data_IF_710120491796
#
_entry.id   IF_710120491796
#
_cell.length_a   1.000
_cell.length_b   1.000
_cell.length_c   1.000
_cell.angle_alpha   90.00
_cell.angle_beta   90.00
_cell.angle_gamma   90.00
#
_symmetry.space_group_name_H-M   'P 1'
#
loop_
_entity.id
_entity.type
_entity.pdbx_description
1 polymer ?
#
# COMPACT_ATOMS: atom_id res chain seq x y z
N UNK A 1 -23.85 -78.80 -29.90
CA UNK A 1 -23.03 -79.01 -31.01
C UNK A 1 -22.75 -77.73 -32.32
N UNK A 2 -21.89 -77.76 -32.85
CA UNK A 2 -21.33 -76.56 -33.50
C UNK A 2 -21.34 -75.07 -32.92
N UNK A 3 -20.67 -73.77 -33.22
CA UNK A 3 -20.38 -72.97 -33.04
C UNK A 3 -20.69 -71.30 -34.22
N UNK A 4 -21.08 -70.49 -33.75
CA UNK A 4 -20.21 -69.56 -34.36
C UNK A 4 -20.50 -67.87 -33.99
N UNK A 5 -19.72 -67.30 -33.28
CA UNK A 5 -19.50 -65.67 -33.46
C UNK A 5 -20.54 -64.69 -33.68
N UNK A 6 -20.83 -63.66 -32.10
CA UNK A 6 -20.11 -62.24 -32.76
C UNK A 6 -21.60 -61.55 -33.32
N UNK A 7 -22.04 -60.15 -33.21
CA UNK A 7 -20.85 -59.58 -31.97
C UNK A 7 -22.29 -57.98 -31.51
N UNK A 8 -21.65 -57.64 -29.95
CA UNK A 8 -21.58 -56.24 -29.38
C UNK A 8 -22.97 -56.02 -28.98
N UNK A 9 -22.77 -55.40 -28.11
CA UNK A 9 -23.80 -54.39 -27.08
C UNK A 9 -23.67 -52.97 -27.64
N UNK A 10 -24.66 -51.73 -27.15
CA UNK A 10 -25.01 -51.82 -25.87
C UNK A 10 -25.85 -50.50 -26.03
N UNK A 11 -26.96 -50.80 -24.98
CA UNK A 11 -27.57 -49.65 -24.48
C UNK A 11 -28.97 -50.08 -23.15
N UNK A 12 -28.97 -48.37 -22.66
CA UNK A 12 -29.74 -48.44 -21.56
C UNK A 12 -30.49 -49.35 -20.25
N UNK A 13 -29.87 -48.33 -18.78
CA UNK A 13 -30.96 -47.95 -18.05
C UNK A 13 -30.65 -47.25 -17.08
N UNK A 14 -31.10 -45.56 -16.91
CA UNK A 14 -30.94 -44.95 -15.98
C UNK A 14 -32.89 -44.49 -15.84
N UNK A 15 -33.08 -44.55 -14.64
CA UNK A 15 -34.59 -44.42 -14.02
C UNK A 15 -34.90 -44.02 -12.93
N UNK A 16 -34.91 -42.69 -12.50
CA UNK A 16 -36.30 -42.44 -11.53
C UNK A 16 -35.23 -42.03 -10.21
N UNK A 17 -34.85 -40.94 -9.66
CA UNK A 17 -36.10 -39.91 -9.28
C UNK A 17 -35.99 -38.51 -8.80
N UNK A 18 -36.56 -37.77 -8.96
CA UNK A 18 -36.87 -36.10 -9.20
C UNK A 18 -37.53 -36.02 -7.64
N UNK A 19 -37.34 -35.08 -7.04
CA UNK A 19 -38.15 -34.28 -6.13
C UNK A 19 -37.69 -33.29 -5.07
N UNK A 20 -38.38 -32.82 -4.13
CA UNK A 20 -37.48 -31.82 -2.98
C UNK A 20 -36.46 -30.54 -3.23
N UNK A 21 -36.95 -29.75 -3.83
CA UNK A 21 -35.90 -28.67 -3.45
C UNK A 21 -37.04 -28.09 -2.48
N UNK A 22 -36.49 -27.76 -1.40
CA UNK A 22 -36.92 -27.46 0.04
C UNK A 22 -36.21 -26.13 0.25
N UNK A 23 -36.86 -24.60 1.07
CA UNK A 23 -36.11 -23.56 1.27
C UNK A 23 -34.80 -23.78 2.05
N UNK A 24 -33.84 -23.07 2.16
CA UNK A 24 -32.97 -23.36 3.16
C UNK A 24 -31.94 -22.04 2.75
N UNK A 25 -31.84 -21.09 3.75
CA UNK A 25 -30.89 -20.20 3.33
C UNK A 25 -29.45 -20.79 3.87
N UNK A 26 -28.20 -20.61 3.41
CA UNK A 26 -27.27 -21.11 4.37
C UNK A 26 -26.00 -19.72 4.10
N UNK A 27 -26.31 -19.19 5.45
CA UNK A 27 -24.69 -17.98 5.12
C UNK A 27 -23.29 -18.64 5.97
N UNK A 28 -22.91 -19.42 4.80
CA UNK A 28 -21.61 -19.54 4.51
C UNK A 28 -20.36 -18.51 5.24
N UNK A 29 -20.41 -18.43 6.58
CA UNK A 29 -19.41 -17.65 7.01
C UNK A 29 -18.59 -18.66 7.59
N UNK A 30 -17.20 -18.90 6.92
CA UNK A 30 -16.25 -20.08 7.69
C UNK A 30 -15.62 -19.14 8.34
N UNK A 31 -15.55 -19.52 9.75
CA UNK A 31 -14.56 -18.48 10.53
C UNK A 31 -13.07 -19.93 10.12
N UNK A 32 -12.34 -18.80 9.80
CA UNK A 32 -10.76 -19.21 8.83
C UNK A 32 -9.86 -18.96 10.41
N UNK A 33 -10.19 -19.60 11.50
CA UNK A 33 -9.05 -19.23 12.26
C UNK A 33 -7.94 -20.11 12.19
N UNK A 34 -6.63 -18.96 11.83
CA UNK A 34 -5.60 -19.32 12.24
C UNK A 34 -4.58 -19.98 12.03
N UNK A 35 -4.34 -20.64 10.53
CA UNK A 35 -3.68 -21.92 10.28
C UNK A 35 -1.75 -21.09 10.28
N UNK A 36 -1.52 -20.61 11.18
CA UNK A 36 -0.27 -19.95 11.39
C UNK A 36 0.52 -19.52 12.74
N UNK A 37 0.19 -20.51 13.17
CA UNK A 37 0.47 -20.74 15.04
C UNK A 37 2.15 -21.76 14.45
N UNK A 38 3.06 -20.76 14.51
CA UNK A 38 4.41 -21.56 14.47
C UNK A 38 5.05 -20.91 13.69
N UNK A 39 5.42 -19.23 13.07
CA UNK A 39 6.12 -18.51 12.54
C UNK A 39 6.29 -17.34 13.66
N UNK A 40 6.82 -18.14 14.82
CA UNK A 40 7.50 -17.04 15.77
C UNK A 40 8.51 -15.97 14.73
N UNK A 41 8.83 -14.82 14.90
CA UNK A 41 10.31 -13.85 13.99
C UNK A 41 9.96 -13.61 12.46
N UNK A 42 9.04 -12.86 12.13
CA UNK A 42 9.60 -11.84 11.36
C UNK A 42 10.11 -10.83 12.73
N UNK A 43 11.88 -10.41 11.91
CA UNK A 43 13.13 -9.31 13.10
C UNK A 43 11.56 -7.93 12.61
N UNK A 44 12.03 -7.16 14.00
CA UNK A 44 11.32 -5.65 14.16
C UNK A 44 12.40 -4.79 13.00
N UNK A 45 13.49 -5.63 12.95
CA UNK A 45 14.53 -4.89 12.36
C UNK A 45 14.25 -5.36 11.00
N UNK A 46 13.50 -6.04 10.18
CA UNK A 46 13.29 -6.44 9.03
C UNK A 46 11.75 -5.08 8.59
N UNK A 47 10.87 -4.89 9.82
CA UNK A 47 9.96 -3.87 9.46
C UNK A 47 10.88 -2.21 9.55
N UNK A 48 11.71 -2.51 9.87
CA UNK A 48 12.21 -1.19 10.32
C UNK A 48 13.04 -0.78 9.03
N UNK A 49 13.69 -2.23 8.63
CA UNK A 49 14.45 -1.81 6.95
C UNK A 49 12.97 -2.09 5.96
N UNK A 50 11.89 -2.21 6.07
CA UNK A 50 10.51 -2.46 5.27
C UNK A 50 10.37 -0.59 5.22
N UNK A 51 10.14 -0.05 6.10
CA UNK A 51 10.00 1.24 5.95
C UNK A 51 11.29 2.29 5.33
N UNK A 52 11.89 2.18 5.83
CA UNK A 52 13.41 2.99 5.40
C UNK A 52 13.40 2.47 3.72
N UNK A 53 12.48 1.78 2.76
CA UNK A 53 12.61 1.53 1.47
C UNK A 53 11.57 2.70 0.93
N UNK A 54 11.11 3.81 1.27
CA UNK A 54 10.06 4.15 0.50
C UNK A 54 10.30 5.85 -0.05
N UNK A 55 11.13 6.53 0.56
CA UNK A 55 11.90 7.83 0.47
C UNK A 55 12.27 8.35 -0.86
N UNK A 56 11.46 8.82 -2.03
CA UNK A 56 11.99 8.97 -3.09
C UNK A 56 11.55 10.06 -3.90
N UNK A 57 11.88 10.64 -5.11
CA UNK A 57 11.34 12.17 -5.82
C UNK A 57 11.11 12.49 -7.28
N UNK A 58 10.39 13.02 -7.21
CA UNK A 58 10.23 14.33 -8.82
C UNK A 58 9.34 13.91 -9.81
N UNK A 59 8.63 14.88 -10.48
CA UNK A 59 7.42 16.19 -9.88
C UNK A 59 6.53 16.13 -11.50
N UNK A 60 5.01 16.92 -11.39
CA UNK A 60 4.48 17.57 -9.94
C UNK A 60 3.21 17.64 -10.55
N UNK A 61 1.99 16.60 -11.57
CA UNK A 61 0.78 17.01 -11.32
C UNK A 61 0.09 15.93 -12.82
N UNK A 62 -1.62 16.11 -12.89
CA UNK A 62 -2.54 16.72 -11.71
C UNK A 62 -3.88 16.54 -11.87
N UNK A 63 -4.14 15.37 -11.87
CA UNK A 63 -5.85 14.85 -11.51
C UNK A 63 -6.12 13.29 -11.02
N UNK A 64 -7.17 12.81 -11.14
CA UNK A 64 -7.87 11.52 -10.04
C UNK A 64 -8.65 10.63 -10.54
N UNK A 65 -9.72 10.22 -10.34
CA UNK A 65 -10.76 9.49 -10.06
C UNK A 65 -11.27 8.28 -9.93
N UNK A 66 -10.81 6.96 -9.62
CA UNK A 66 -10.38 5.32 -9.99
C UNK A 66 -10.58 4.73 -8.60
N UNK A 67 -11.40 3.67 -8.55
CA UNK A 67 -11.11 2.59 -7.61
C UNK A 67 -9.80 1.70 -7.76
N UNK A 68 -9.26 1.27 -6.13
CA UNK A 68 -7.65 1.15 -6.47
C UNK A 68 -8.09 -0.35 -5.24
N UNK A 69 -8.38 -2.06 -5.24
CA UNK A 69 -8.42 -2.70 -4.46
C UNK A 69 -7.31 -3.50 -3.98
N UNK A 70 -7.52 -2.81 -2.77
CA UNK A 70 -6.55 -3.40 -1.25
C UNK A 70 -6.35 -4.64 -0.79
N UNK A 71 -4.99 -4.94 -0.11
CA UNK A 71 -5.10 -6.23 0.46
C UNK A 71 -3.21 -5.81 1.27
N UNK A 72 -3.07 -6.98 2.05
CA UNK A 72 -1.86 -7.28 2.65
C UNK A 72 -2.66 -6.74 4.05
N UNK A 73 -1.55 -6.47 5.11
CA UNK A 73 -1.93 -5.90 6.38
C UNK A 73 -0.57 -4.85 6.62
N UNK A 74 -1.39 -3.51 7.24
CA UNK A 74 -0.19 -2.52 8.01
C UNK A 74 0.62 -3.25 9.16
N UNK A 75 0.15 -4.55 9.83
CA UNK A 75 0.47 -4.79 10.96
C UNK A 75 2.04 -4.45 11.19
N UNK A 76 2.86 -4.27 12.08
CA UNK A 76 4.25 -4.34 12.70
C UNK A 76 4.47 -5.93 12.76
N UNK A 77 4.01 -6.48 13.74
CA UNK A 77 4.02 -7.95 14.21
C UNK A 77 3.72 -8.58 12.99
N UNK A 78 3.29 -8.45 11.90
CA UNK A 78 2.91 -8.99 10.63
C UNK A 78 3.54 -8.79 9.28
N UNK A 79 3.18 -7.97 8.39
CA UNK A 79 3.77 -7.59 7.36
C UNK A 79 4.30 -6.19 7.15
N UNK A 80 3.70 -5.54 7.42
CA UNK A 80 3.71 -3.77 7.13
C UNK A 80 3.50 -3.28 5.97
N UNK A 81 2.41 -3.98 5.37
CA UNK A 81 2.11 -3.54 3.94
C UNK A 81 0.75 -3.88 3.19
N UNK A 82 0.37 -2.74 2.52
CA UNK A 82 -0.78 -2.97 1.82
C UNK A 82 -0.51 -2.83 0.34
N UNK A 83 -0.85 -3.48 -0.15
CA UNK A 83 -1.11 -3.75 -2.06
C UNK A 83 -2.18 -3.50 -2.35
N UNK A 84 -2.19 -3.16 -3.74
CA UNK A 84 -3.16 -3.30 -4.59
C UNK A 84 -3.41 -4.67 -6.09
N UNK A 85 -4.47 -4.55 -6.30
CA UNK A 85 -4.57 -5.59 -7.54
C UNK A 85 -4.94 -4.02 -9.00
N UNK A 86 -3.69 -4.77 -9.76
CA UNK A 86 -4.19 -4.35 -11.07
C UNK A 86 -3.82 -5.04 -12.49
N UNK A 87 -4.67 -4.93 -13.40
CA UNK A 87 -4.33 -5.70 -14.83
C UNK A 87 -3.12 -4.06 -15.87
N UNK A 88 -2.31 -4.86 -16.54
CA UNK A 88 -1.81 -4.43 -17.07
C UNK A 88 -1.11 -5.26 -18.73
N UNK A 89 -1.78 -4.52 -19.90
CA UNK A 89 -1.27 -4.59 -21.08
C UNK A 89 -2.55 -5.19 -21.86
N UNK A 90 -2.21 -5.50 -23.01
CA UNK A 90 -3.64 -6.29 -24.17
C UNK A 90 -3.10 -7.57 -24.50
N UNK A 91 -3.38 -8.73 -24.47
CA UNK A 91 -4.26 -9.03 -23.24
C UNK A 91 -3.98 -9.09 -21.97
N UNK A 92 -4.86 -8.29 -21.18
CA UNK A 92 -4.79 -7.42 -19.32
C UNK A 92 -4.36 -8.94 -18.80
N UNK A 93 -3.26 -8.75 -18.37
CA UNK A 93 -2.89 -9.85 -16.85
C UNK A 93 -2.49 -8.99 -15.37
N UNK A 94 -2.64 -10.07 -14.79
CA UNK A 94 -2.86 -9.63 -13.24
C UNK A 94 -1.28 -9.16 -12.22
N UNK A 95 -0.99 -7.92 -11.71
CA UNK A 95 0.28 -7.79 -10.89
C UNK A 95 -0.35 -7.25 -9.53
N UNK A 96 -0.11 -7.81 -8.90
CA UNK A 96 0.31 -7.41 -7.19
C UNK A 96 1.57 -6.46 -7.13
N UNK A 97 0.79 -4.83 -6.62
CA UNK A 97 1.59 -3.68 -6.54
C UNK A 97 1.88 -3.29 -5.28
N UNK A 98 2.71 -3.24 -4.50
CA UNK A 98 2.54 -2.42 -3.06
C UNK A 98 1.82 -0.68 -3.49
N UNK A 99 0.79 0.06 -2.05
CA UNK A 99 0.65 1.22 -2.38
C UNK A 99 1.79 1.95 -1.88
N UNK A 100 2.31 2.91 -1.99
CA UNK A 100 3.18 4.18 -1.53
C UNK A 100 2.92 5.37 -1.65
N UNK A 101 2.66 5.75 -0.81
CA UNK A 101 2.68 7.65 -1.25
C UNK A 101 3.99 8.54 -0.58
N UNK A 102 4.60 7.43 -0.51
CA UNK A 102 5.91 8.24 -0.23
C UNK A 102 6.89 8.32 -1.50
N UNK A 103 6.99 7.42 -2.89
CA UNK A 103 7.59 7.55 -3.82
C UNK A 103 6.05 7.82 -5.18
N UNK A 104 6.94 8.69 -6.05
CA UNK A 104 6.35 8.73 -7.03
C UNK A 104 6.31 7.92 -8.09
N UNK A 105 7.12 7.20 -9.10
CA UNK A 105 6.83 6.68 -10.26
C UNK A 105 6.16 5.02 -9.58
N UNK A 106 5.13 4.83 -10.51
CA UNK A 106 5.02 3.12 -10.22
C UNK A 106 6.44 2.18 -11.56
N UNK A 107 6.46 0.98 -11.22
CA UNK A 107 6.91 0.23 -11.52
C UNK A 107 6.61 -1.24 -11.44
N UNK A 108 7.23 -2.29 -12.49
CA UNK A 108 6.90 -3.62 -12.13
C UNK A 108 8.12 -4.26 -12.56
N UNK A 109 8.47 -5.11 -12.66
CA UNK A 109 9.35 -6.12 -12.76
C UNK A 109 9.49 -6.58 -13.63
N UNK A 110 10.31 -6.77 -14.60
CA UNK A 110 10.27 -6.98 -16.65
C UNK A 110 10.81 -8.70 -16.67
N UNK A 111 10.39 -9.28 -17.27
CA UNK A 111 10.77 -10.55 -17.81
C UNK A 111 12.28 -10.02 -18.38
N UNK A 112 13.03 -9.74 -18.66
CA UNK A 112 14.75 -9.18 -18.79
C UNK A 112 15.28 -9.04 -17.19
N UNK A 113 14.77 -8.95 -15.92
CA UNK A 113 15.37 -9.22 -14.96
C UNK A 113 15.81 -10.39 -14.22
N UNK A 114 17.29 -10.29 -13.95
CA UNK A 114 18.04 -11.45 -13.39
C UNK A 114 17.38 -11.76 -12.30
N UNK A 115 17.49 -10.59 -11.29
CA UNK A 115 17.90 -10.62 -9.66
C UNK A 115 16.46 -10.44 -9.44
N UNK A 116 15.38 -9.72 -10.02
CA UNK A 116 14.31 -9.80 -9.10
C UNK A 116 13.62 -10.79 -8.92
N UNK A 117 12.64 -11.01 -7.55
CA UNK A 117 12.14 -11.87 -6.71
C UNK A 117 11.24 -12.57 -7.67
N UNK A 118 11.03 -13.64 -7.29
CA UNK A 118 10.39 -14.81 -8.31
C UNK A 118 9.38 -15.44 -7.51
N UNK A 119 9.20 -15.39 -5.90
CA UNK A 119 8.66 -16.24 -4.69
C UNK A 119 8.18 -15.25 -3.87
N UNK A 120 7.22 -15.24 -3.28
CA UNK A 120 6.95 -14.29 -2.19
C UNK A 120 6.51 -15.77 -0.35
N UNK A 121 6.75 -15.09 0.29
CA UNK A 121 5.93 -15.65 1.68
C UNK A 121 4.61 -15.33 1.53
N UNK A 122 3.77 -14.42 1.02
CA UNK A 122 2.64 -13.88 1.51
C UNK A 122 1.43 -14.62 0.06
N UNK A 123 1.87 -15.33 -0.57
CA UNK A 123 0.98 -16.69 -1.07
C UNK A 123 0.86 -15.51 -2.75
N UNK A 124 0.82 -14.35 -3.00
CA UNK A 124 0.96 -13.93 -4.05
C UNK A 124 1.18 -14.66 -5.24
N UNK A 125 0.97 -14.78 -6.14
CA UNK A 125 1.65 -15.12 -7.63
C UNK A 125 1.95 -14.05 -8.86
N UNK A 126 3.85 -14.02 -8.77
CA UNK A 126 4.40 -12.87 -9.08
C UNK A 126 4.20 -13.08 -10.95
N UNK A 127 3.93 -12.32 -11.60
CA UNK A 127 3.83 -11.93 -12.72
C UNK A 127 4.80 -11.16 -13.61
N UNK A 128 5.78 -11.55 -13.71
CA UNK A 128 7.08 -10.18 -14.77
C UNK A 128 6.48 -9.96 -16.21
N UNK A 129 6.34 -8.79 -16.46
CA UNK A 129 5.78 -7.74 -17.54
C UNK A 129 6.56 -8.08 -18.78
N UNK A 130 6.02 -8.22 -19.87
CA UNK A 130 6.59 -8.51 -20.83
C UNK A 130 6.12 -7.25 -22.10
N UNK A 131 6.36 -6.76 -21.98
CA UNK A 131 6.51 -5.72 -23.18
C UNK A 131 6.22 -6.08 -24.88
N UNK A 132 6.67 -7.36 -25.34
CA UNK A 132 5.97 -7.86 -25.99
C UNK A 132 5.46 -9.04 -26.40
N UNK A 133 4.35 -9.49 -24.69
CA UNK A 133 3.51 -10.31 -24.91
C UNK A 133 2.20 -8.81 -24.48
N UNK A 134 2.27 -7.68 -25.01
CA UNK A 134 1.22 -6.80 -24.93
C UNK A 134 1.01 -5.88 -26.31
N UNK A 135 -0.46 -5.87 -26.87
CA UNK A 135 -0.25 -5.56 -28.47
C UNK A 135 -0.15 -3.69 -27.73
N UNK A 136 -0.85 -3.33 -26.57
CA UNK A 136 -0.72 -2.34 -26.46
C UNK A 136 0.26 -1.25 -25.72
N UNK A 137 1.07 -1.77 -25.35
CA UNK A 137 2.76 -1.39 -25.13
C UNK A 137 3.96 -1.48 -25.74
N UNK A 138 3.97 0.22 -25.72
CA UNK A 138 5.04 0.77 -26.40
C UNK A 138 5.92 1.37 -25.67
N UNK A 139 7.55 1.56 -26.21
CA UNK A 139 8.57 2.14 -25.55
C UNK A 139 8.52 3.49 -25.14
N UNK A 140 9.16 4.13 -24.17
CA UNK A 140 9.02 5.90 -24.00
C UNK A 140 10.12 5.85 -23.93
N UNK A 141 10.48 7.27 -25.54
CA UNK A 141 11.96 7.07 -25.79
C UNK A 141 12.30 8.44 -25.02
N UNK A 142 13.55 8.69 -25.46
CA UNK A 142 14.44 10.14 -24.82
C UNK A 142 13.91 11.44 -25.11
N UNK A 143 13.24 11.54 -26.34
CA UNK A 143 12.70 12.10 -27.38
C UNK A 143 10.93 12.77 -27.08
N UNK A 144 11.01 11.83 -25.97
CA UNK A 144 9.13 12.08 -25.37
C UNK A 144 9.01 13.38 -24.43
N UNK A 145 7.82 14.22 -24.56
CA UNK A 145 7.64 14.84 -23.81
C UNK A 145 7.37 14.17 -22.06
N UNK A 146 7.67 12.90 -21.89
CA UNK A 146 7.10 12.72 -20.70
C UNK A 146 8.53 12.26 -19.95
N UNK A 147 9.58 11.89 -21.02
CA UNK A 147 10.99 11.38 -20.65
C UNK A 147 11.84 13.01 -20.58
N UNK A 148 11.46 14.31 -21.45
CA UNK A 148 12.52 15.41 -21.16
C UNK A 148 11.28 16.01 -20.33
N UNK A 149 10.49 15.81 -19.63
CA UNK A 149 9.72 16.07 -18.40
C UNK A 149 10.38 15.84 -17.03
N UNK A 150 10.93 14.28 -17.04
CA UNK A 150 11.71 14.07 -15.73
C UNK A 150 12.67 14.55 -15.72
N UNK A 151 13.65 15.13 -16.34
CA UNK A 151 15.27 15.25 -16.71
C UNK A 151 15.30 16.84 -16.44
N UNK A 152 15.65 17.59 -15.42
CA UNK A 152 15.69 19.33 -15.95
C UNK A 152 16.91 19.54 -16.72
N UNK A 153 17.96 18.54 -16.84
CA UNK A 153 19.02 18.60 -17.87
C UNK A 153 19.01 17.24 -18.65
N UNK A 154 18.53 16.86 -19.82
CA UNK A 154 18.56 15.61 -20.87
C UNK A 154 20.21 15.20 -20.30
N UNK A 155 20.11 13.88 -20.06
CA UNK A 155 21.53 13.49 -19.96
C UNK A 155 22.56 12.96 -21.26
N UNK A 156 23.42 12.87 -21.84
CA UNK A 156 24.09 13.05 -22.62
C UNK A 156 23.84 11.78 -23.55
N UNK A 157 23.64 10.17 -22.41
CA UNK A 157 23.25 9.18 -22.71
C UNK A 157 21.86 8.73 -23.30
N UNK A 158 20.83 10.15 -23.06
CA UNK A 158 19.40 9.77 -23.66
C UNK A 158 19.34 10.18 -24.72
N UNK A 159 19.92 9.89 -26.10
CA UNK A 159 19.78 10.46 -26.71
C UNK A 159 18.27 10.09 -27.71
N UNK A 160 17.97 10.74 -28.63
CA UNK A 160 16.26 10.38 -29.35
C UNK A 160 16.48 8.83 -30.45
N UNK A 161 15.15 8.54 -29.72
CA UNK A 161 15.28 7.37 -30.35
C UNK A 161 15.78 5.90 -29.11
N UNK A 162 16.41 6.97 -28.23
CA UNK A 162 17.05 5.56 -26.93
C UNK A 162 15.74 5.30 -26.10
N UNK A 163 15.57 4.29 -25.65
CA UNK A 163 14.85 3.72 -24.10
C UNK A 163 15.36 5.25 -22.87
N UNK A 164 14.07 6.09 -22.73
CA UNK A 164 14.08 6.53 -21.56
C UNK A 164 14.37 5.77 -20.27
N UNK A 165 15.82 5.64 -19.85
CA UNK A 165 15.69 5.06 -18.97
C UNK A 165 15.55 5.67 -17.47
N UNK A 166 15.35 4.79 -16.43
CA UNK A 166 15.17 5.32 -15.35
C UNK A 166 15.76 4.75 -13.87
N UNK A 167 16.03 5.40 -12.79
CA UNK A 167 17.11 4.53 -11.62
C UNK A 167 15.97 5.78 -10.64
N UNK A 168 15.65 4.74 -9.64
CA UNK A 168 15.51 5.21 -8.28
C UNK A 168 15.73 4.81 -7.04
N UNK A 169 16.87 5.29 -6.15
CA UNK A 169 17.05 5.01 -4.84
C UNK A 169 15.94 5.44 -3.97
N UNK A 170 15.86 4.07 -2.97
CA UNK A 170 15.24 4.70 -1.89
C UNK A 170 15.57 4.85 -0.49
N UNK A 171 15.08 5.04 0.08
CA UNK A 171 15.51 5.75 1.91
C UNK A 171 16.55 4.46 2.55
N UNK A 172 16.48 3.21 2.02
CA UNK A 172 17.17 2.33 2.77
C UNK A 172 18.28 2.05 1.35
N UNK A 173 18.97 2.53 0.85
CA UNK A 173 19.79 2.42 -0.14
C UNK A 173 19.58 1.18 -1.04
N UNK A 174 17.94 0.55 -1.08
CA UNK A 174 17.50 0.15 -2.21
C UNK A 174 17.42 0.65 -3.46
N UNK A 175 17.87 0.07 -4.88
CA UNK A 175 17.82 0.70 -6.36
C UNK A 175 16.92 0.14 -7.14
N UNK A 176 16.02 0.48 -7.69
CA UNK A 176 15.60 -0.31 -9.08
C UNK A 176 15.41 0.89 -10.07
N UNK A 177 16.24 -0.05 -11.01
CA UNK A 177 16.88 0.44 -12.24
C UNK A 177 15.75 -0.14 -13.50
N UNK A 178 15.49 0.43 -14.76
CA UNK A 178 15.23 -0.05 -15.60
C UNK A 178 14.87 1.15 -16.75
N UNK A 179 13.94 1.01 -17.71
CA UNK A 179 13.12 2.16 -18.74
C UNK A 179 11.47 2.08 -18.75
N UNK A 180 11.09 2.84 -19.26
CA UNK A 180 10.09 3.62 -19.59
C UNK A 180 9.19 2.65 -20.24
N UNK A 181 8.05 2.42 -19.83
CA UNK A 181 7.38 1.86 -21.33
C UNK A 181 5.55 2.62 -20.73
N UNK A 182 4.85 1.96 -22.09
CA UNK A 182 3.54 3.14 -22.28
C UNK A 182 2.80 2.11 -22.37
N UNK A 183 1.38 1.34 -21.38
CA UNK A 183 0.95 0.50 -21.78
C UNK A 183 -0.75 0.76 -20.92
N UNK A 184 -1.74 -0.07 -21.37
CA UNK A 184 -2.50 0.15 -20.50
C UNK A 184 -2.61 -0.81 -19.11
N UNK A 185 -3.25 0.27 -18.12
CA UNK A 185 -3.63 0.10 -16.75
C UNK A 185 -4.74 -0.08 -16.69
N UNK A 186 -5.38 -0.79 -15.65
CA UNK A 186 -6.80 -1.64 -15.50
C UNK A 186 -6.91 -1.88 -13.99
N UNK A 187 -7.80 -0.67 -13.37
CA UNK A 187 -7.95 -0.55 -12.26
C UNK A 187 -9.78 -1.36 -11.79
N UNK A 188 -10.10 -1.80 -11.18
CA UNK A 188 -11.04 -2.80 -10.63
C UNK A 188 -12.51 -2.01 -10.98
N UNK A 189 -12.65 -0.39 -10.85
CA UNK A 189 -13.75 0.27 -11.48
C UNK A 189 -13.12 1.36 -12.33
N UNK A 190 -14.31 1.83 -13.31
CA UNK A 190 -14.28 2.85 -13.72
C UNK A 190 -13.50 3.49 -14.61
N UNK A 191 -11.91 2.90 -14.47
CA UNK A 191 -11.05 3.72 -15.76
C UNK A 191 -10.05 2.95 -15.98
N UNK A 192 -9.75 2.62 -17.29
CA UNK A 192 -8.43 2.05 -17.74
C UNK A 192 -7.74 3.33 -18.19
N UNK A 193 -6.59 3.15 -18.26
CA UNK A 193 -5.53 4.29 -18.08
C UNK A 193 -4.43 3.83 -18.75
N UNK A 194 -3.99 4.55 -20.05
CA UNK A 194 -2.65 4.59 -21.12
C UNK A 194 -1.78 4.96 -20.22
N UNK A 195 -0.68 4.34 -19.26
CA UNK A 195 0.18 5.06 -18.34
C UNK A 195 1.53 4.21 -18.70
N UNK A 196 2.53 5.31 -18.46
CA UNK A 196 3.72 5.06 -18.70
C UNK A 196 4.10 4.89 -16.93
N UNK A 197 4.67 3.36 -17.31
CA UNK A 197 5.42 3.13 -15.62
C UNK A 197 6.96 2.53 -15.97
N UNK A 198 7.40 2.15 -14.94
CA UNK A 198 9.37 1.79 -14.70
C UNK A 198 8.98 0.41 -15.14
N UNK A 199 9.60 -0.19 -16.34
CA UNK A 199 9.83 -1.89 -16.38
C UNK A 199 11.20 -2.41 -15.92
N UNK A 200 11.01 -2.80 -14.29
CA UNK A 200 12.50 -2.94 -14.02
C UNK A 200 13.34 -3.98 -14.38
N UNK A 201 14.59 -3.80 -14.71
CA UNK A 201 15.07 -4.78 -15.59
C UNK A 201 16.52 -5.13 -14.67
N UNK A 202 16.93 -4.09 -13.35
CA UNK A 202 17.81 -4.74 -11.94
C UNK A 202 17.07 -4.51 -10.76
N UNK A 203 17.13 -5.18 -9.87
CA UNK A 203 16.90 -4.57 -8.30
C UNK A 203 17.69 -5.24 -7.38
N UNK A 204 18.14 -3.88 -6.59
CA UNK A 204 18.91 -3.96 -5.39
C UNK A 204 18.67 -3.94 -3.89
N UNK A 205 20.01 -3.87 -2.90
CA UNK A 205 19.21 -3.54 -1.74
C UNK A 205 18.65 -4.54 -0.93
N UNK A 206 17.17 -4.71 -0.53
CA UNK A 206 15.69 -5.32 0.34
C UNK A 206 14.84 -5.37 -0.60
N UNK A 207 14.51 -4.57 -1.76
CA UNK A 207 13.70 -4.94 -2.90
C UNK A 207 13.65 -6.45 -3.85
N UNK A 208 14.99 -6.82 -4.00
CA UNK A 208 15.44 -7.64 -4.38
C UNK A 208 15.07 -9.44 -4.19
N UNK A 209 15.51 -9.28 -2.43
CA UNK A 209 14.98 -10.07 -1.32
C UNK A 209 14.02 -10.15 -0.72
N UNK A 210 13.20 -9.22 -0.35
CA UNK A 210 12.19 -9.62 0.75
C UNK A 210 11.11 -10.58 0.95
N UNK A 211 10.90 -11.26 1.65
CA UNK A 211 9.83 -12.39 1.72
C UNK A 211 8.54 -12.38 1.93
N UNK A 212 8.59 -10.73 1.85
CA UNK A 212 7.26 -9.85 1.06
C UNK A 212 7.02 -9.05 -0.38
N UNK A 213 7.93 -9.68 -0.48
CA UNK A 213 8.11 -9.05 -2.43
C UNK A 213 6.51 -9.62 -3.54
N UNK A 214 6.66 -7.86 -4.52
CA UNK A 214 5.40 -7.95 -5.07
C UNK A 214 5.99 -8.04 -6.41
N UNK A 215 4.89 -7.86 -6.95
CA UNK A 215 5.30 -7.14 -8.46
C UNK A 215 6.22 -6.19 -9.02
N UNK A 216 5.31 -5.09 -8.28
CA UNK A 216 6.35 -4.00 -8.63
C UNK A 216 5.62 -2.71 -6.86
N UNK A 217 5.99 -1.54 -7.63
CA UNK A 217 5.51 -0.70 -6.83
C UNK A 217 4.72 0.49 -7.36
N UNK A 218 3.45 0.73 -6.90
CA UNK A 218 2.37 2.13 -7.61
C UNK A 218 2.58 3.18 -6.86
N UNK A 219 3.34 4.13 -7.20
CA UNK A 219 3.96 5.54 -6.64
C UNK A 219 2.45 6.98 -6.52
N UNK A 220 2.34 6.83 -5.52
CA UNK A 220 1.27 8.11 -5.38
C UNK A 220 1.97 9.26 -4.98
N UNK A 221 2.86 9.76 -4.86
CA UNK A 221 3.42 10.79 -4.39
C UNK A 221 2.79 11.73 -5.76
N UNK A 222 3.34 13.34 -5.45
CA UNK A 222 2.92 14.59 -6.21
C UNK A 222 3.35 14.50 -8.10
N UNK A 223 4.54 14.26 -8.31
CA UNK A 223 4.84 14.11 -9.26
C UNK A 223 4.02 14.05 -10.69
N UNK A 224 4.09 14.19 -11.63
CA UNK A 224 3.63 14.29 -13.24
C UNK A 224 3.70 12.76 -13.75
N UNK A 225 4.56 12.15 -13.03
CA UNK A 225 5.49 10.50 -13.15
C UNK A 225 4.44 9.47 -12.64
N UNK A 226 3.41 10.22 -11.02
CA UNK A 226 2.81 9.16 -10.46
C UNK A 226 1.83 8.62 -11.39
N UNK A 227 1.41 7.79 -11.32
CA UNK A 227 0.16 7.00 -11.58
C UNK A 227 -1.31 7.99 -11.74
N UNK A 228 -1.75 8.37 -10.65
CA UNK A 228 -2.65 9.02 -10.36
C UNK A 228 -2.85 10.35 -10.77
N UNK A 229 -1.40 10.94 -11.30
CA UNK A 229 -1.05 12.46 -12.08
C UNK A 229 -0.61 11.84 -13.48
N UNK A 230 -0.88 10.96 -14.10
CA UNK A 230 -1.42 10.83 -15.44
C UNK A 230 -2.18 10.51 -15.95
N UNK A 231 -3.23 9.46 -14.99
CA UNK A 231 -4.71 9.05 -15.66
C UNK A 231 -5.50 10.71 -15.56
N UNK A 232 -5.02 10.88 -14.68
CA UNK A 232 -4.93 12.77 -14.30
C UNK A 232 -5.06 13.47 -15.66
N UNK A 233 -3.65 13.81 -16.42
CA UNK A 233 -3.17 14.75 -17.39
C UNK A 233 -3.91 14.41 -18.66
N UNK A 234 -4.65 13.03 -18.79
CA UNK A 234 -5.79 12.69 -19.81
C UNK A 234 -6.87 12.96 -19.56
N UNK A 235 -7.11 13.79 -18.62
CA UNK A 235 -8.58 14.83 -18.44
C UNK A 235 -9.43 13.97 -18.23
N UNK A 236 -9.35 12.46 -17.87
CA UNK A 236 -10.21 11.75 -17.28
C UNK A 236 -11.06 11.86 -16.12
N UNK A 237 -10.78 13.27 -15.15
CA UNK A 237 -10.27 13.52 -13.50
C UNK A 237 -10.07 15.00 -13.81
N UNK A 238 -9.50 15.88 -12.89
CA UNK A 238 -9.75 16.21 -11.93
C UNK A 238 -8.86 16.28 -10.81
N UNK A 239 -7.96 16.35 -9.57
CA UNK A 239 -6.69 16.41 -8.98
C UNK A 239 -6.93 15.84 -7.33
N UNK A 240 -7.64 15.23 -6.79
CA UNK A 240 -7.37 14.34 -5.91
C UNK A 240 -7.74 12.88 -5.13
N UNK A 241 -7.33 12.28 -4.21
CA UNK A 241 -7.34 10.75 -4.01
C UNK A 241 -7.42 10.59 -2.20
N UNK A 242 -8.33 9.55 -1.69
CA UNK A 242 -8.23 9.22 -0.65
C UNK A 242 -7.88 7.94 0.24
N UNK A 243 -7.11 7.45 1.14
CA UNK A 243 -7.77 6.35 1.66
C UNK A 243 -8.18 6.14 3.07
N UNK A 244 -8.25 5.22 3.22
CA UNK A 244 -8.37 4.50 5.04
C UNK A 244 -7.99 3.30 4.99
N UNK A 245 -6.85 2.79 5.70
CA UNK A 245 -6.26 1.82 6.04
C UNK A 245 -6.75 0.92 7.49
N UNK A 246 -6.74 -0.18 7.05
CA UNK A 246 -7.41 -1.27 8.61
C UNK A 246 -6.18 -1.75 8.60
N UNK A 247 -5.25 -1.36 9.81
CA UNK A 247 -4.22 -2.02 10.57
C UNK A 247 -4.48 -3.25 11.33
N UNK A 248 -5.60 -3.57 10.99
CA UNK A 248 -6.09 -4.71 12.17
C UNK A 248 -6.68 -5.78 11.64
N UNK A 249 -7.30 -5.81 10.15
CA UNK A 249 -7.63 -7.15 9.43
C UNK A 249 -6.82 -6.56 8.45
N UNK A 250 -6.23 -5.58 7.61
CA UNK A 250 -5.61 -5.58 6.40
C UNK A 250 -6.74 -4.94 5.29
N UNK A 251 -6.36 -4.72 4.53
CA UNK A 251 -6.60 -3.84 3.55
C UNK A 251 -7.24 -2.69 3.68
N UNK A 252 -8.65 -2.21 3.13
CA UNK A 252 -9.10 -1.41 3.47
C UNK A 252 -9.62 -0.32 2.02
N UNK A 253 -9.78 0.66 2.33
CA UNK A 253 -10.04 1.82 0.99
C UNK A 253 -8.87 2.44 0.66
N UNK A 254 -9.10 2.71 -0.97
CA UNK A 254 -8.45 3.44 -1.69
C UNK A 254 -8.87 3.74 -2.98
N UNK A 255 -9.59 5.23 -2.86
CA UNK A 255 -9.82 5.75 -4.11
C UNK A 255 -8.83 6.99 -5.01
N UNK A 256 -8.67 6.75 -5.81
CA UNK A 256 -8.33 8.00 -6.55
C UNK A 256 -10.24 8.77 -6.98
N UNK A 257 -10.00 10.20 -6.81
CA UNK A 257 -11.74 11.02 -6.64
C UNK A 257 -11.78 11.77 -5.47
N UNK A 258 -12.75 12.60 -5.95
CA UNK A 258 -13.66 13.68 -5.09
C UNK A 258 -14.03 12.71 -4.02
N UNK A 259 -14.13 12.66 -2.74
CA UNK A 259 -14.82 12.02 -2.20
C UNK A 259 -15.83 12.67 -1.53
N UNK A 260 -17.07 12.68 -1.50
CA UNK A 260 -18.42 13.28 -1.47
C UNK A 260 -18.74 13.09 -0.05
N UNK A 261 -18.95 12.14 0.59
CA UNK A 261 -19.48 11.64 1.39
C UNK A 261 -18.41 10.07 2.25
N UNK A 262 -17.94 10.81 3.91
CA UNK A 262 -17.83 11.54 4.36
C UNK A 262 -17.30 12.87 4.24
N UNK A 263 -17.97 13.93 5.04
CA UNK A 263 -17.29 15.09 4.56
C UNK A 263 -15.88 14.77 5.72
N UNK A 264 -14.82 15.30 5.15
CA UNK A 264 -13.43 15.70 6.13
C UNK A 264 -13.58 17.43 6.15
N UNK A 265 -13.49 17.71 7.32
CA UNK A 265 -13.51 19.57 7.54
C UNK A 265 -12.29 19.59 7.97
N UNK A 266 -11.66 18.79 8.79
CA UNK A 266 -10.49 18.98 9.49
C UNK A 266 -9.00 19.34 8.26
N UNK A 267 -9.07 20.61 7.84
CA UNK A 267 -7.99 20.34 6.43
C UNK A 267 -7.15 21.45 6.67
N UNK A 268 -5.56 20.95 6.22
CA UNK A 268 -3.99 21.61 6.76
C UNK A 268 -3.50 21.87 5.01
N UNK A 269 -2.82 23.06 4.85
CA UNK A 269 -2.06 23.62 3.48
C UNK A 269 -0.66 22.14 3.64
N UNK A 270 -0.68 22.03 2.52
CA UNK A 270 0.48 21.47 1.73
C UNK A 270 1.92 22.11 1.95
N UNK A 271 2.85 21.75 2.55
CA UNK A 271 3.71 22.54 2.02
C UNK A 271 4.47 22.57 0.28
N UNK A 272 4.17 24.00 -0.02
CA UNK A 272 4.65 24.37 -1.66
C UNK A 272 5.65 23.18 -2.17
N UNK A 273 6.57 22.60 -2.88
CA UNK A 273 7.37 23.00 -3.21
C UNK A 273 8.39 21.44 -2.90
N UNK A 274 7.54 20.93 -1.78
CA UNK A 274 8.63 19.56 -1.15
C UNK A 274 7.94 18.03 -1.82
N UNK A 275 8.77 17.52 -1.42
CA UNK A 275 8.64 16.37 -2.52
C UNK A 275 7.35 15.42 -2.21
N UNK A 276 7.28 14.90 -0.58
CA UNK A 276 6.18 14.49 -0.26
C UNK A 276 4.74 15.02 -0.11
N UNK A 277 4.03 14.51 0.98
CA UNK A 277 2.68 15.17 1.17
C UNK A 277 3.65 15.57 2.80
N UNK A 278 3.86 16.92 2.36
CA UNK A 278 4.39 17.87 3.56
C UNK A 278 3.66 18.87 3.94
N UNK A 279 3.15 18.83 6.07
CA UNK A 279 2.15 19.61 6.37
C UNK A 279 2.75 20.42 7.68
N UNK A 280 2.92 21.45 7.92
CA UNK A 280 2.99 22.25 9.04
C UNK A 280 2.45 21.89 10.06
N UNK A 281 3.41 21.34 10.87
CA UNK A 281 3.32 20.91 12.51
C UNK A 281 3.35 21.91 13.46
N UNK A 282 2.25 22.34 14.10
CA UNK A 282 2.34 23.35 15.09
C UNK A 282 2.79 23.07 16.37
N UNK A 283 2.45 21.79 17.27
CA UNK A 283 2.05 21.51 18.94
C UNK A 283 1.62 19.61 18.64
N UNK A 284 2.32 19.16 19.49
CA UNK A 284 2.02 17.71 19.84
C UNK A 284 1.69 18.04 21.41
N UNK A 285 0.37 17.62 21.59
CA UNK A 285 -0.36 17.11 22.68
C UNK A 285 -0.30 15.71 23.41
N UNK A 286 -0.22 15.62 24.54
CA UNK A 286 -0.15 13.79 25.19
C UNK A 286 -0.91 14.45 26.19
N UNK A 287 -2.18 13.77 26.19
CA UNK A 287 -3.17 13.71 27.08
C UNK A 287 -3.78 15.23 27.32
N UNK A 288 -4.04 15.69 26.39
CA UNK A 288 -4.51 17.10 26.42
C UNK A 288 -3.22 18.37 27.38
N UNK A 289 -1.90 17.82 27.32
CA UNK A 289 -1.06 18.75 27.85
C UNK A 289 -0.16 18.89 26.76
N UNK A 290 0.14 20.06 26.07
CA UNK A 290 1.21 20.29 25.17
C UNK A 290 2.55 19.91 25.57
N UNK A 291 3.63 19.66 24.50
CA UNK A 291 5.00 18.85 25.06
C UNK A 291 5.81 19.97 24.53
N UNK A 292 6.64 20.51 25.55
CA UNK A 292 7.66 21.36 25.45
C UNK A 292 8.34 21.06 24.50
N UNK A 293 8.74 21.74 23.11
CA UNK A 293 9.27 21.44 22.44
C UNK A 293 10.60 22.78 21.94
N UNK A 294 11.50 22.66 20.88
CA UNK A 294 12.24 23.79 20.74
C UNK A 294 11.22 24.38 19.24
N UNK A 295 11.00 25.81 19.26
CA UNK A 295 10.12 26.18 18.23
C UNK A 295 10.57 25.93 16.71
N UNK A 296 11.85 25.68 16.28
CA UNK A 296 12.67 25.02 15.16
C UNK A 296 12.38 23.63 14.64
N UNK A 297 12.06 23.08 16.18
CA UNK A 297 12.80 21.44 15.45
C UNK A 297 11.80 20.65 14.47
N UNK A 298 10.54 21.52 13.83
CA UNK A 298 9.94 21.06 12.76
C UNK A 298 10.66 21.77 11.25
N UNK A 299 11.71 22.46 11.39
CA UNK A 299 12.45 23.17 10.79
C UNK A 299 13.49 22.72 9.84
N UNK A 300 13.22 21.93 9.10
CA UNK A 300 14.28 20.63 9.32
C UNK A 300 15.11 20.82 8.08
N UNK A 301 15.80 21.87 7.63
CA UNK A 301 16.77 22.79 6.72
C UNK A 301 15.71 22.24 4.67
N UNK A 302 16.56 21.26 4.35
CA UNK A 302 15.73 20.95 2.88
C UNK A 302 14.76 20.38 2.54
N UNK A 303 14.06 19.69 3.96
CA UNK A 303 12.61 19.45 3.84
C UNK A 303 12.37 20.22 4.82
N UNK A 304 10.95 20.45 4.51
CA UNK A 304 10.25 21.75 5.74
C UNK A 304 8.90 20.52 5.93
N UNK A 305 8.64 20.95 7.51
CA UNK A 305 7.46 20.17 7.78
C UNK A 305 7.44 18.38 8.15
N UNK A 306 6.43 18.16 8.48
CA UNK A 306 5.96 16.70 8.61
C UNK A 306 5.61 15.70 7.25
N UNK A 307 6.08 14.49 6.84
CA UNK A 307 5.63 13.59 5.96
C UNK A 307 4.37 13.23 6.10
N UNK A 308 3.31 13.01 5.63
CA UNK A 308 2.67 12.23 5.84
C UNK A 308 2.53 10.88 4.57
N UNK A 309 2.77 9.54 5.29
CA UNK A 309 2.85 8.56 4.18
C UNK A 309 2.47 7.37 5.08
N UNK A 310 1.33 6.94 3.83
CA UNK A 310 0.90 5.35 4.25
C UNK A 310 1.61 4.12 3.24
N UNK A 311 2.83 4.87 3.29
CA UNK A 311 3.80 3.45 2.62
C UNK A 311 4.02 3.21 3.85
N UNK A 312 5.44 4.08 4.94
CA UNK A 312 5.44 4.20 6.10
C UNK A 312 4.86 3.35 6.77
N UNK A 313 5.52 2.13 7.72
CA UNK A 313 4.56 1.88 8.68
C UNK A 313 4.24 2.76 10.07
N UNK A 314 5.66 3.05 10.59
CA UNK A 314 6.22 3.08 11.41
C UNK A 314 5.91 4.72 11.35
N UNK A 315 5.92 5.48 12.63
CA UNK A 315 6.50 6.83 12.74
C UNK A 315 7.74 7.07 13.29
N UNK A 316 7.95 7.85 12.08
CA UNK A 316 9.97 8.38 12.71
C UNK A 316 10.00 10.03 13.04
N UNK A 317 10.30 10.56 14.03
CA UNK A 317 10.38 11.76 14.79
C UNK A 317 11.89 12.26 14.86
N UNK A 318 11.89 13.45 15.25
CA UNK A 318 13.77 13.72 15.48
C UNK A 318 13.93 13.21 16.73
N UNK A 319 14.76 12.85 17.33
CA UNK A 319 15.16 12.48 18.49
C UNK A 319 14.22 13.53 19.54
N UNK A 320 14.57 14.88 19.55
CA UNK A 320 14.26 15.93 20.28
C UNK A 320 13.00 16.33 20.96
N UNK A 321 12.27 15.39 19.57
CA UNK A 321 10.66 14.95 19.89
C UNK A 321 10.06 14.16 20.78
N UNK A 322 10.98 12.88 19.67
CA UNK A 322 10.72 11.25 20.27
C UNK A 322 10.76 11.31 21.50
N UNK A 323 11.68 11.49 22.28
CA UNK A 323 12.30 11.07 23.71
C UNK A 323 11.63 12.11 24.50
N UNK A 324 10.51 13.33 24.89
CA UNK A 324 10.21 13.87 25.80
C UNK A 324 8.96 13.37 24.80
N UNK A 325 8.46 12.81 24.09
CA UNK A 325 7.22 12.48 23.58
C UNK A 325 6.77 10.90 24.61
N UNK A 326 7.73 10.35 24.24
CA UNK A 326 7.85 9.12 24.86
C UNK A 326 7.77 9.23 26.50
N UNK A 327 8.52 10.13 26.92
CA UNK A 327 8.89 10.38 28.17
C UNK A 327 7.52 10.53 28.82
N UNK A 328 6.68 11.71 28.51
CA UNK A 328 5.02 11.64 28.50
C UNK A 328 3.90 10.82 28.30
N UNK A 329 4.24 9.93 27.85
CA UNK A 329 3.08 8.91 27.28
C UNK A 329 3.71 7.73 28.27
N UNK A 330 4.93 7.33 28.67
CA UNK A 330 5.15 6.43 29.40
C UNK A 330 5.14 6.86 31.06
N UNK A 331 5.23 8.21 31.20
CA UNK A 331 4.67 8.63 32.48
C UNK A 331 3.24 7.93 33.19
N UNK A 332 2.22 7.99 32.71
CA UNK A 332 0.83 7.58 33.11
C UNK A 332 1.18 6.07 33.65
N UNK A 333 2.11 4.97 33.17
CA UNK A 333 2.72 3.66 33.93
C UNK A 333 4.11 3.67 34.87
N UNK A 334 4.30 4.26 35.58
CA UNK A 334 6.05 4.19 36.03
C UNK A 334 6.53 3.08 36.43
N UNK A 335 5.39 2.16 37.14
CA UNK A 335 6.26 0.92 37.22
C UNK A 335 6.40 -0.12 36.29
N UNK A 336 6.13 0.56 34.92
CA UNK A 336 6.56 -0.28 33.79
C UNK A 336 7.93 -0.46 32.93
N UNK A 337 8.02 -1.92 32.81
CA UNK A 337 9.34 -2.62 32.50
C UNK A 337 9.54 -2.18 31.23
N UNK A 338 10.34 -1.14 30.82
CA UNK A 338 10.51 -0.99 29.68
C UNK A 338 11.79 -1.58 29.01
N UNK A 339 11.78 -2.72 28.02
CA UNK A 339 12.51 -3.61 27.63
C UNK A 339 13.03 -2.61 25.50
N UNK A 340 14.26 -3.62 25.09
CA UNK A 340 14.94 -3.28 23.55
C UNK A 340 14.15 -4.13 23.16
N UNK A 341 13.69 -4.37 22.11
CA UNK A 341 13.73 -5.63 20.82
C UNK A 341 14.30 -5.17 19.92
N UNK A 342 15.18 -5.98 19.52
CA UNK A 342 15.89 -6.52 18.18
C UNK A 342 17.33 -5.27 18.24
N UNK A 343 17.13 -4.22 19.34
CA UNK A 343 18.14 -3.33 20.06
C UNK A 343 16.91 -1.97 19.44
N UNK A 344 16.12 -1.94 18.49
CA UNK A 344 15.24 -1.03 18.28
C UNK A 344 13.75 -0.78 18.28
N UNK A 345 12.95 -1.58 19.07
CA UNK A 345 11.98 -1.00 19.83
C UNK A 345 11.67 -0.82 20.88
N UNK A 346 11.19 0.28 21.49
CA UNK A 346 10.51 0.32 22.73
C UNK A 346 9.52 -0.65 23.17
N UNK A 347 9.42 -1.31 23.75
CA UNK A 347 8.69 -2.65 24.27
C UNK A 347 8.63 -2.94 25.71
N UNK A 348 7.22 -3.36 25.76
CA UNK A 348 6.89 -3.79 27.72
C UNK A 348 5.88 -4.60 27.77
N UNK A 349 5.63 -5.70 28.87
CA UNK A 349 4.48 -6.23 29.21
C UNK A 349 3.23 -5.51 29.74
N UNK A 350 2.03 -5.47 29.17
CA UNK A 350 0.87 -4.56 29.41
C UNK A 350 -0.35 -5.88 29.70
N UNK A 351 -0.90 -6.34 30.25
CA UNK A 351 -1.74 -6.83 30.30
C UNK A 351 -3.25 -6.69 30.11
N UNK A 352 -3.63 -5.11 30.70
CA UNK A 352 -4.68 -4.63 30.22
C UNK A 352 -4.77 -4.13 29.14
N UNK A 353 -5.93 -3.01 28.67
CA UNK A 353 -6.44 -2.34 27.56
C UNK A 353 -5.49 -0.74 27.87
N UNK A 354 -4.68 -0.78 26.40
CA UNK A 354 -3.64 0.11 25.93
C UNK A 354 -4.61 1.32 26.49
N UNK A 355 -5.98 1.35 25.67
CA UNK A 355 -6.68 2.71 25.56
C UNK A 355 -7.16 3.23 27.11
N UNK A 356 -6.98 2.47 28.42
CA UNK A 356 -7.30 3.09 29.26
C UNK A 356 -6.20 2.75 30.34
N UNK A 357 -5.08 2.56 29.82
CA UNK A 357 -3.97 2.63 30.17
C UNK A 357 -2.50 3.61 30.00
N UNK A 358 -2.80 4.26 28.79
CA UNK A 358 -2.44 5.63 28.28
C UNK A 358 -2.70 6.64 27.71
N UNK A 359 -1.98 7.91 27.47
CA UNK A 359 -2.77 8.93 26.88
C UNK A 359 -3.03 8.82 25.54
N UNK A 360 -4.27 10.04 25.22
CA UNK A 360 -4.09 10.18 23.42
C UNK A 360 -3.01 11.15 22.89
N UNK A 361 -2.32 11.35 21.89
CA UNK A 361 -1.72 12.47 21.48
C UNK A 361 -2.31 12.61 20.27
N UNK A 362 -1.93 13.84 20.34
CA UNK A 362 -2.59 14.62 19.57
C UNK A 362 -1.36 15.54 18.55
N UNK A 363 -1.44 15.32 16.88
CA UNK A 363 -0.69 16.11 16.35
C UNK A 363 -1.47 17.44 15.67
N UNK A 364 -0.55 18.94 16.16
CA UNK A 364 -1.63 20.04 15.79
C UNK A 364 -0.76 20.45 14.31
N UNK A 365 -1.84 20.87 13.34
CA UNK A 365 -1.30 21.40 12.74
C UNK A 365 -2.05 22.85 12.01
N UNK A 366 -1.18 23.61 10.99
CA UNK A 366 -1.47 24.71 10.52
C UNK A 366 -3.08 24.55 9.88
N UNK A 367 -3.83 25.82 9.54
CA UNK A 367 -5.37 25.70 9.90
C UNK A 367 -6.12 25.06 10.67
N UNK A 368 -5.49 25.01 11.80
CA UNK A 368 -6.14 24.61 13.10
C UNK A 368 -6.40 22.96 13.01
N UNK A 369 -5.99 22.10 12.23
CA UNK A 369 -6.42 20.71 11.85
C UNK A 369 -5.64 19.70 13.20
N UNK A 370 -6.45 18.75 13.52
CA UNK A 370 -5.64 18.32 14.87
C UNK A 370 -6.45 16.61 14.09
N UNK A 371 -4.61 15.97 14.29
CA UNK A 371 -4.71 14.66 14.37
C UNK A 371 -4.96 13.54 15.79
N UNK A 372 -5.86 12.99 15.79
CA UNK A 372 -6.03 12.04 17.66
C UNK A 372 -5.32 11.15 16.73
N UNK A 373 -4.21 10.22 17.88
CA UNK A 373 -3.88 9.07 17.48
C UNK A 373 -4.13 8.43 19.12
N UNK A 374 -4.48 6.95 19.21
CA UNK A 374 -5.03 6.68 20.18
C UNK A 374 -4.32 5.26 20.87
N UNK A 375 -4.11 4.98 21.94
CA UNK A 375 -3.13 4.15 22.02
C UNK A 375 -3.20 2.66 21.49
N UNK A 376 -4.12 2.12 20.91
CA UNK A 376 -3.99 1.24 20.40
C UNK A 376 -3.66 1.43 18.58
N UNK A 377 -3.60 2.95 18.28
CA UNK A 377 -2.96 3.00 16.92
C UNK A 377 -1.13 3.02 17.01
N UNK A 378 -0.40 3.70 17.92
CA UNK A 378 0.56 3.95 18.44
C UNK A 378 1.22 2.83 19.04
N UNK A 379 0.71 1.97 19.82
CA UNK A 379 1.19 0.62 20.02
C UNK A 379 0.50 -0.54 19.98
N UNK A 380 1.66 -0.99 19.49
CA UNK A 380 1.39 -2.74 18.38
C UNK A 380 1.75 -3.72 19.46
N UNK A 381 0.89 -4.62 19.64
CA UNK A 381 0.97 -5.93 20.06
C UNK A 381 2.19 -6.81 19.29
N UNK A 382 2.63 -7.32 19.85
CA UNK A 382 3.97 -8.18 19.52
C UNK A 382 3.66 -9.51 19.73
N UNK A 383 3.76 -10.00 21.03
CA UNK A 383 3.40 -11.63 21.47
C UNK A 383 2.93 -11.47 23.10
N UNK A 384 1.92 -12.19 23.09
CA UNK A 384 1.08 -12.19 24.51
C UNK A 384 0.45 -10.97 24.81
N UNK A 385 1.43 -10.79 26.02
CA UNK A 385 1.36 -9.31 26.58
C UNK A 385 2.41 -8.02 26.37
N UNK A 386 3.41 -8.72 25.37
CA UNK A 386 4.36 -7.36 25.04
C UNK A 386 3.78 -6.75 23.73
N UNK A 387 3.46 -5.48 24.33
CA UNK A 387 3.58 -4.20 23.57
C UNK A 387 4.94 -3.35 22.93
N UNK A 388 4.50 -2.83 21.99
CA UNK A 388 6.05 -2.15 21.30
C UNK A 388 5.14 -0.48 20.99
N UNK A 389 6.01 0.60 21.28
CA UNK A 389 6.09 1.52 20.44
C UNK A 389 6.09 1.02 18.73
N UNK A 390 5.30 1.54 18.20
CA UNK A 390 4.76 2.21 16.62
C UNK A 390 5.84 3.58 16.34
N UNK A 391 5.97 4.44 17.39
CA UNK A 391 7.08 5.00 17.08
C UNK A 391 8.53 5.09 17.16
N UNK A 392 9.15 5.77 16.28
CA UNK A 392 10.86 5.66 15.92
C UNK A 392 11.48 6.70 16.06
N UNK A 393 12.52 7.30 17.08
CA UNK A 393 13.32 8.62 16.75
C UNK A 393 14.18 7.92 15.40
N UNK A 394 13.49 8.75 14.38
CA UNK A 394 15.11 9.13 13.17
C UNK A 394 16.38 9.12 13.35
N UNK A 395 16.68 8.77 14.27
CA UNK A 395 18.50 8.74 14.37
C UNK A 395 18.49 10.65 14.21
N UNK A 396 19.70 10.61 14.93
CA UNK A 396 20.80 11.61 15.06
C UNK A 396 21.64 11.92 13.13
N UNK A 397 21.06 12.14 12.10
CA UNK A 397 20.90 12.41 10.93
C UNK A 397 21.18 11.12 9.88
N UNK A 398 20.13 11.34 8.69
CA UNK A 398 20.10 10.76 7.64
C UNK A 398 21.65 10.97 6.99
N UNK A 399 21.70 10.33 6.02
CA UNK A 399 23.07 10.58 5.08
C UNK A 399 23.36 11.83 4.42
N UNK A 400 22.30 12.70 4.28
CA UNK A 400 22.88 14.00 4.14
C UNK A 400 22.91 14.70 5.43
N UNK A 401 22.75 14.32 6.66
CA UNK A 401 22.20 15.39 7.95
C UNK A 401 22.00 15.83 8.35
N UNK A 402 20.42 15.08 7.73
CA UNK A 402 18.85 15.33 8.15
C UNK A 402 18.00 15.17 9.66
N UNK A 403 17.18 15.94 9.98
CA UNK A 403 16.13 15.24 10.78
C UNK A 403 14.99 15.50 10.26
N UNK A 404 14.48 13.90 10.19
CA UNK A 404 13.03 14.05 9.56
C UNK A 404 11.98 13.87 10.46
N UNK A 405 10.80 14.29 10.56
CA UNK A 405 9.66 14.10 10.75
C UNK A 405 8.47 13.65 9.81
N UNK A 406 8.16 12.35 9.86
CA UNK A 406 7.25 11.08 8.98
C UNK A 406 5.95 10.56 10.22
N UNK A 407 5.03 10.56 9.54
CA UNK A 407 3.47 9.91 9.98
C UNK A 407 2.99 8.52 8.96
N UNK A 408 3.66 7.44 9.49
CA UNK A 408 3.22 6.61 8.77
C UNK A 408 1.96 6.06 8.89
N UNK A 409 0.96 4.38 8.37
CA UNK A 409 0.02 4.27 8.37
C UNK A 409 -0.28 3.74 9.88
N UNK A 410 0.59 3.44 11.00
CA UNK A 410 0.21 3.61 12.30
C UNK A 410 -0.56 4.71 12.74
N UNK A 411 -0.15 6.09 12.23
CA UNK A 411 -0.97 7.02 12.56
C UNK A 411 -1.95 7.31 11.75
N UNK A 412 -1.94 7.29 10.75
CA UNK A 412 -3.22 7.32 9.63
C UNK A 412 -4.37 6.23 9.43
N UNK A 413 -3.75 5.12 10.32
CA UNK A 413 -4.75 3.94 9.98
C UNK A 413 -6.51 4.46 10.97
N UNK A 414 -7.14 4.13 10.26
CA UNK A 414 -8.44 3.83 11.30
C UNK A 414 -9.27 5.28 10.62
N UNK A 415 -8.22 5.95 9.80
CA UNK A 415 -8.65 7.57 9.43
C UNK A 415 -9.22 7.34 7.90
N UNK A 416 -10.00 8.10 7.15
CA UNK A 416 -10.04 8.63 5.98
C UNK A 416 -9.09 10.01 5.87
N UNK A 417 -8.02 9.50 5.03
CA UNK A 417 -7.14 10.82 4.45
C UNK A 417 -7.75 10.89 3.33
N UNK A 418 -7.30 12.81 3.09
CA UNK A 418 -7.64 12.71 1.83
C UNK A 418 -6.69 14.02 1.13
N UNK A 419 -6.75 13.57 0.24
CA UNK A 419 -5.00 13.90 -0.13
C UNK A 419 -5.56 15.22 -2.12
N UNK A 420 -6.31 16.08 -1.28
CA UNK A 420 -6.68 17.10 -2.70
C UNK A 420 -5.36 18.12 -2.78
N UNK A 421 -4.57 17.41 -3.67
CA UNK A 421 -3.36 18.03 -4.37
C UNK A 421 -3.97 19.01 -5.29
N UNK A 422 -5.16 19.12 -5.97
CA UNK A 422 -5.40 20.10 -6.50
C UNK A 422 -5.63 21.63 -6.15
N UNK A 423 -6.33 21.80 -4.90
CA UNK A 423 -6.09 22.66 -3.70
C UNK A 423 -5.24 22.97 -2.65
N UNK A 424 -4.36 21.91 -3.09
CA UNK A 424 -2.59 22.04 -1.96
C UNK A 424 -3.28 21.48 -0.58
N UNK A 425 -4.25 20.91 -0.67
CA UNK A 425 -4.55 20.68 0.84
C UNK A 425 -4.67 18.68 1.61
N UNK A 426 -4.55 18.50 2.57
CA UNK A 426 -4.35 17.34 2.74
C UNK A 426 -5.72 17.34 4.56
N UNK A 427 -6.23 16.45 4.28
CA UNK A 427 -7.04 16.46 5.43
C UNK A 427 -7.82 15.12 6.02
N UNK A 428 -8.26 15.17 7.17
CA UNK A 428 -8.28 13.60 7.98
C UNK A 428 -9.75 13.76 8.77
N UNK A 429 -10.39 12.57 8.92
CA UNK A 429 -11.22 12.36 10.01
C UNK A 429 -11.29 10.59 10.50
N UNK A 430 -11.76 10.32 11.55
CA UNK A 430 -11.93 8.71 11.88
C UNK A 430 -12.94 8.32 11.85
N UNK A 431 -12.77 7.02 10.89
CA UNK A 431 -13.34 6.48 10.38
C UNK A 431 -13.05 4.76 10.01
N UNK A 432 -14.29 4.17 10.10
CA UNK A 432 -14.35 2.75 9.80
C UNK A 432 -13.73 1.97 8.01
N UNK A 433 -12.27 1.91 8.50
CA UNK A 433 -11.80 1.53 7.09
C UNK A 433 -12.25 0.39 6.63
N UNK A 434 -13.41 -0.83 7.09
CA UNK A 434 -14.24 -1.40 6.39
C UNK A 434 -15.37 -1.41 6.15
N UNK A 435 -15.99 0.40 6.22
CA UNK A 435 -17.38 0.90 5.29
C UNK A 435 -16.98 0.65 4.25
N UNK A 436 -17.89 1.89 3.14
CA UNK A 436 -17.90 2.68 1.88
C UNK A 436 -18.13 3.86 2.04
N UNK A 437 -17.25 4.52 1.06
CA UNK A 437 -16.98 5.89 1.38
C UNK A 437 -17.95 6.13 -0.55
N UNK A 438 -18.29 7.31 -0.26
CA UNK A 438 -18.75 8.00 -1.78
C UNK A 438 -18.12 9.17 -2.60
N UNK A 439 -17.55 8.00 -3.90
CA UNK A 439 -16.88 9.24 -4.81
C UNK A 439 -17.56 9.91 -5.97
N UNK A 440 -16.78 11.46 -6.29
CA UNK A 440 -17.57 11.80 -7.47
C UNK A 440 -17.26 11.34 -8.73
N UNK A 441 -17.83 10.78 -9.99
CA UNK A 441 -17.48 10.21 -11.27
C UNK A 441 -17.42 11.63 -11.84
N UNK A 442 -16.44 12.18 -12.25
CA UNK A 442 -16.33 13.46 -13.02
C UNK A 442 -16.73 13.30 -14.19
N UNK A 443 -16.51 12.01 -15.06
CA UNK A 443 -17.16 11.49 -16.47
C UNK A 443 -18.53 12.19 -16.85
N UNK A 444 -19.55 11.27 -15.40
CA UNK A 444 -20.88 11.42 -15.06
C UNK A 444 -21.36 12.13 -14.53
N UNK A 445 -20.96 12.42 -13.69
CA UNK A 445 -21.30 13.34 -12.39
C UNK A 445 -21.94 11.90 -11.22
N UNK A 446 -22.20 10.93 -11.58
CA UNK A 446 -22.27 10.04 -10.45
C UNK A 446 -21.94 10.22 -9.15
N UNK A 447 -22.12 9.37 -8.30
CA UNK A 447 -22.03 9.89 -6.65
C UNK A 447 -21.56 7.59 -7.00
N UNK A 448 -20.65 7.09 -7.18
CA UNK A 448 -19.97 6.03 -6.99
C UNK A 448 -19.78 5.41 -5.71
N UNK A 449 -20.57 4.59 -4.67
CA UNK A 449 -19.81 3.83 -3.78
C UNK A 449 -19.08 2.95 -3.46
N UNK A 450 -17.50 3.29 -3.23
CA UNK A 450 -16.24 2.12 -3.09
C UNK A 450 -16.81 1.87 -1.66
N UNK A 451 -16.45 0.51 -1.43
CA UNK A 451 -16.07 -0.48 -0.28
C UNK A 451 -15.09 -0.49 -0.21
N UNK A 452 -15.03 -1.11 1.18
CA UNK A 452 -13.24 -1.45 1.73
C UNK A 452 -13.08 -2.81 1.69
N UNK A 453 -12.16 -2.85 0.50
CA UNK A 453 -11.94 -4.29 0.08
C UNK A 453 -10.77 -5.24 0.84
N UNK A 454 -10.32 -6.26 0.79
CA UNK A 454 -9.32 -7.25 1.65
C UNK A 454 -8.87 -8.20 0.15
N UNK A 455 -8.20 -8.20 -0.35
CA UNK A 455 -7.31 -9.14 -1.43
C UNK A 455 -6.69 -10.13 -0.70
N UNK A 456 -7.29 -11.28 -0.57
CA UNK A 456 -6.82 -12.28 0.30
C UNK A 456 -5.65 -12.92 -0.02
N UNK A 457 -4.63 -12.55 1.02
CA UNK A 457 -3.08 -13.72 0.57
C UNK A 457 -3.00 -15.10 0.49
N UNK A 458 -4.65 -15.87 1.10
CA UNK A 458 -4.97 -16.74 0.40
C UNK A 458 -5.03 -17.18 -1.08
N UNK A 459 -4.33 -17.26 -1.83
CA UNK A 459 -4.62 -18.16 -3.00
C UNK A 459 -5.39 -18.59 -3.75
N UNK A 460 -6.01 -18.05 -4.86
CA UNK A 460 -6.85 -18.26 -5.49
C UNK A 460 -7.02 -19.87 -6.30
N UNK A 461 -7.17 -20.41 -5.45
CA UNK A 461 -7.77 -21.73 -5.83
C UNK A 461 -8.78 -21.97 -6.69
N UNK A 462 -7.92 -22.66 -7.61
CA UNK A 462 -8.69 -22.60 -9.23
C UNK A 462 -9.54 -23.86 -9.10
N UNK A 463 -10.75 -23.80 -8.72
CA UNK A 463 -11.96 -25.06 -8.69
C UNK A 463 -11.76 -25.68 -9.30
N UNK A 464 -11.69 -25.17 -10.76
CA UNK A 464 -11.91 -25.84 -12.47
C UNK A 464 -10.80 -27.08 -12.25
N UNK A 465 -9.65 -27.47 -11.49
CA UNK A 465 -9.15 -28.81 -11.47
C UNK A 465 -9.72 -29.97 -10.41
N UNK A 466 -10.00 -29.39 -9.48
CA UNK A 466 -10.55 -31.02 -8.64
C UNK A 466 -11.91 -31.69 -9.04
N UNK A 467 -12.96 -30.90 -10.31
CA UNK A 467 -14.12 -31.65 -10.92
C UNK A 467 -13.40 -32.53 -12.16
N UNK A 468 -12.12 -31.68 -12.62
CA UNK A 468 -11.52 -33.30 -13.51
C UNK A 468 -11.21 -33.94 -13.47
N UNK A 469 -10.53 -34.65 -11.82
CA UNK A 469 -10.21 -35.64 -11.46
C UNK A 469 -11.22 -36.21 -11.11
N UNK A 470 -12.51 -35.86 -10.84
CA UNK A 470 -13.43 -36.80 -10.15
C UNK A 470 -14.44 -37.22 -11.28
N UNK A 471 -14.32 -36.39 -12.15
CA UNK A 471 -14.87 -37.20 -13.58
C UNK A 471 -13.85 -38.67 -14.41
N UNK A 472 -12.45 -38.53 -14.42
CA UNK A 472 -11.35 -39.18 -14.61
C UNK A 472 -11.84 -40.47 -13.81
N UNK A 473 -12.08 -40.46 -12.49
CA UNK A 473 -12.04 -41.41 -11.75
C UNK A 473 -13.12 -42.18 -11.83
N UNK A 474 -14.49 -41.60 -12.17
CA UNK A 474 -15.38 -42.24 -12.88
C UNK A 474 -15.81 -42.98 -14.17
N UNK A 475 -14.90 -42.38 -15.16
CA UNK A 475 -14.52 -43.50 -16.56
C UNK A 475 -13.82 -44.26 -16.02
N UNK A 476 -13.67 -44.48 -14.69
CA UNK A 476 -12.57 -46.04 -14.65
C UNK A 476 -13.37 -46.96 -14.01
N UNK A 477 -14.66 -46.95 -13.68
CA UNK A 477 -15.61 -48.63 -13.28
C UNK A 477 -17.01 -48.07 -14.15
N UNK A 478 -16.81 -48.20 -15.37
CA UNK A 478 -17.33 -49.34 -16.55
C UNK A 478 -16.86 -49.43 -17.31
#
# INVERSE_FOLDING_TARGET
MALHKNSRAVLGCFLILSAFFSNASANFAFSVSHKFNGRDGRSLSELKAHDSRRHGRVLAGSASAVDVQLGGNGRPSGTGLYFAKLGIGTPSKDYFVQVDTGSDIMWVNCITCTDCPKKNDIGVKLTLYDPKGSSSSNAVTCDQDFCTSQFKDQPPSCQPNMPCSYDMTYGDGSETLGYFVKDDVQFDKGTDGNVVFGCGTAQSGQISKSPSALDGIIGFGQANSSVFSQLAASGKVKKQFAHCLDSVRGGGIFAIGEVVEPKVNDTTPLVPGQAHYNVVLDTIEVGGEVVQLASNVFDTGSITGTIIDSGTTLAYLPQEVFDPLMQKILAKQPDLKISTVDNLFTCFEFSDNVDDGFPLVKFNFDNSASLTVYPHDYLFKLKGHVWCSGWQSSGTKSASGESLTLLGDLVLSNKLVIYDVENQMIGWTDYNCSSSIKVRNEKTGTIDTISAHNLSSASVFTVGRLLLTFFLLISAVF
#
